data_IF_881784981817
#
_entry.id   IF_881784981817
#
_cell.length_a   1.000
_cell.length_b   1.000
_cell.length_c   1.000
_cell.angle_alpha   90.00
_cell.angle_beta   90.00
_cell.angle_gamma   90.00
#
_symmetry.space_group_name_H-M   'P 1'
#
loop_
_entity.id
_entity.type
_entity.pdbx_description
1 polymer ?
#
# COMPACT_ATOMS: atom_id res chain seq x y z
N UNK A 1 33.16 26.00 42.94
CA UNK A 1 31.76 25.16 42.83
C UNK A 1 30.75 25.29 42.31
N UNK A 2 30.69 24.73 40.73
CA UNK A 2 29.57 25.39 40.02
C UNK A 2 28.33 24.22 40.02
N UNK A 3 27.04 24.54 40.69
CA UNK A 3 26.10 23.60 41.18
C UNK A 3 25.35 23.38 39.30
N UNK A 4 25.58 22.27 39.13
CA UNK A 4 25.16 21.27 38.21
C UNK A 4 23.47 21.47 38.39
N UNK A 5 22.68 22.02 37.59
CA UNK A 5 21.18 21.62 37.56
C UNK A 5 21.26 20.40 37.44
N UNK A 6 19.45 19.75 38.24
CA UNK A 6 19.11 18.74 37.90
C UNK A 6 18.66 18.39 36.44
N UNK A 7 18.69 17.57 36.08
CA UNK A 7 18.67 17.04 34.39
C UNK A 7 17.16 17.05 34.59
N UNK A 8 16.67 17.65 33.21
CA UNK A 8 14.87 17.99 33.42
C UNK A 8 14.21 16.66 33.24
N UNK A 9 12.97 16.94 33.49
CA UNK A 9 11.94 15.68 33.92
C UNK A 9 11.95 15.26 32.49
N UNK A 10 12.23 13.66 31.75
CA UNK A 10 12.02 13.31 30.80
C UNK A 10 10.25 13.38 30.44
N UNK A 11 10.26 14.22 29.13
CA UNK A 11 8.67 14.20 29.37
C UNK A 11 8.34 13.07 28.96
N UNK A 12 7.13 12.78 29.37
CA UNK A 12 6.31 11.45 29.20
C UNK A 12 5.87 11.12 27.72
N UNK A 13 6.24 9.72 26.94
CA UNK A 13 5.52 9.56 25.62
C UNK A 13 4.24 10.20 25.22
N UNK A 14 3.90 10.61 24.34
CA UNK A 14 3.14 11.38 23.97
C UNK A 14 2.40 10.25 23.27
N UNK A 15 0.93 9.74 23.59
CA UNK A 15 0.33 8.98 22.68
C UNK A 15 -0.03 9.00 21.10
N UNK A 16 0.72 8.73 20.60
CA UNK A 16 0.63 8.37 18.88
C UNK A 16 -0.77 7.95 18.55
N UNK A 17 -2.23 9.29 18.79
CA UNK A 17 -3.44 9.33 18.73
C UNK A 17 -3.31 9.41 17.32
N UNK A 18 -3.46 8.62 16.13
CA UNK A 18 -3.58 8.39 14.97
C UNK A 18 -4.91 8.96 14.85
N UNK A 19 -5.79 9.74 14.00
CA UNK A 19 -6.64 9.75 14.28
C UNK A 19 -7.67 8.33 13.92
N UNK A 20 -9.39 8.19 14.72
CA UNK A 20 -9.91 6.99 14.51
C UNK A 20 -10.09 6.12 13.27
N UNK A 21 -9.91 5.53 13.15
CA UNK A 21 -10.63 4.76 11.72
C UNK A 21 -11.95 4.99 11.58
N UNK A 22 -12.11 5.38 9.97
CA UNK A 22 -13.77 6.01 9.60
C UNK A 22 -14.34 4.49 9.95
N UNK A 23 -15.66 5.11 10.90
CA UNK A 23 -16.17 3.68 11.41
C UNK A 23 -16.64 2.81 10.07
N UNK A 24 -17.15 3.07 9.06
CA UNK A 24 -17.21 2.01 8.07
C UNK A 24 -15.93 1.31 7.30
N UNK A 25 -14.64 2.07 7.53
CA UNK A 25 -13.25 1.29 7.18
C UNK A 25 -13.39 0.08 8.55
N UNK A 26 -13.04 0.62 9.27
CA UNK A 26 -13.09 -0.21 10.82
C UNK A 26 -14.23 -1.38 10.76
N UNK A 27 -15.38 -0.95 10.61
CA UNK A 27 -16.26 -2.49 10.88
C UNK A 27 -15.75 -3.67 9.48
N UNK A 28 -15.20 -2.75 8.06
CA UNK A 28 -14.37 -4.15 7.37
C UNK A 28 -13.49 -4.51 7.57
N UNK A 29 -12.92 -3.74 8.07
CA UNK A 29 -10.84 -4.19 8.51
C UNK A 29 -11.43 -5.59 10.00
N UNK A 30 -11.99 -5.10 10.10
CA UNK A 30 -12.73 -6.50 11.52
C UNK A 30 -12.62 -7.34 10.83
N UNK A 31 -13.57 -7.91 9.67
CA UNK A 31 -13.68 -8.79 9.06
C UNK A 31 -12.67 -9.51 8.37
N UNK A 32 -11.68 -8.16 7.59
CA UNK A 32 -10.55 -8.48 7.01
C UNK A 32 -9.76 -9.61 7.84
N UNK A 33 -9.48 -9.00 9.00
CA UNK A 33 -8.57 -9.36 9.66
C UNK A 33 -8.54 -10.88 10.27
N UNK A 34 -9.76 -11.64 10.16
CA UNK A 34 -10.56 -13.16 9.90
C UNK A 34 -9.86 -13.81 9.11
N UNK A 35 -9.10 -13.27 7.79
CA UNK A 35 -8.98 -13.40 6.71
C UNK A 35 -7.22 -13.60 6.13
N UNK A 36 -7.01 -12.16 6.36
CA UNK A 36 -5.57 -11.75 5.78
C UNK A 36 -5.20 -11.36 7.42
N UNK A 37 -3.45 -11.89 7.60
CA UNK A 37 -2.83 -10.99 8.58
C UNK A 37 -2.18 -9.82 7.94
N UNK A 38 -2.79 -8.91 9.15
CA UNK A 38 -2.09 -7.77 9.33
C UNK A 38 -0.51 -7.34 9.23
N UNK A 39 0.15 -8.68 9.42
CA UNK A 39 1.96 -8.77 9.29
C UNK A 39 2.08 -9.37 7.78
N UNK A 40 2.89 -9.02 7.20
CA UNK A 40 4.10 -9.75 6.10
C UNK A 40 5.41 -9.26 6.10
N UNK A 41 5.64 -10.73 5.92
CA UNK A 41 7.19 -11.08 6.55
C UNK A 41 7.85 -11.33 5.04
N UNK A 42 9.15 -11.54 5.15
CA UNK A 42 9.89 -11.45 3.63
C UNK A 42 9.33 -13.07 2.58
N UNK A 43 9.02 -14.06 3.39
CA UNK A 43 8.65 -15.52 3.51
C UNK A 43 7.75 -15.31 2.37
N UNK A 44 6.66 -14.16 2.77
CA UNK A 44 5.35 -14.11 2.37
C UNK A 44 5.07 -13.98 0.85
N UNK A 45 6.48 -13.12 0.06
CA UNK A 45 6.19 -12.02 -1.07
C UNK A 45 5.83 -12.86 -2.58
N UNK A 46 6.30 -14.38 -2.28
CA UNK A 46 6.06 -14.88 -3.67
C UNK A 46 4.54 -15.35 -3.96
N UNK A 47 3.70 -16.10 -2.30
CA UNK A 47 2.61 -16.17 -2.39
C UNK A 47 1.66 -15.23 -2.49
N UNK A 48 2.34 -14.06 -2.03
CA UNK A 48 0.99 -13.08 -1.91
C UNK A 48 1.08 -12.06 -3.60
N UNK A 49 2.11 -12.46 -4.29
CA UNK A 49 2.07 -11.92 -5.90
C UNK A 49 1.72 -13.12 -6.49
N UNK A 50 1.49 -14.30 -6.09
CA UNK A 50 0.59 -15.35 -6.53
C UNK A 50 -0.71 -14.98 -6.51
N UNK A 51 -1.30 -14.74 -5.27
CA UNK A 51 -2.52 -14.96 -5.17
C UNK A 51 -3.23 -13.62 -5.69
N UNK A 52 -4.69 -14.95 -6.51
CA UNK A 52 -5.32 -13.92 -7.23
C UNK A 52 -6.24 -13.32 -6.56
N UNK A 53 -6.73 -12.64 -5.26
CA UNK A 53 -7.25 -11.92 -4.41
C UNK A 53 -6.86 -10.56 -4.86
N UNK A 54 -5.31 -10.47 -4.61
CA UNK A 54 -5.01 -9.02 -5.62
C UNK A 54 -5.08 -8.64 -6.94
N UNK A 55 -5.53 -9.47 -7.74
CA UNK A 55 -5.35 -9.60 -9.41
C UNK A 55 -6.35 -8.14 -9.77
N UNK A 56 -5.77 -7.35 -10.02
CA UNK A 56 -7.07 -6.05 -10.43
C UNK A 56 -7.21 -6.63 -12.22
N UNK A 57 -8.70 -7.27 -12.22
CA UNK A 57 -9.17 -7.36 -13.75
C UNK A 57 -9.44 -6.16 -14.28
N UNK A 58 -8.80 -5.89 -15.76
CA UNK A 58 -8.87 -4.52 -16.78
C UNK A 58 -10.24 -4.22 -16.97
N UNK A 59 -11.60 -5.29 -16.96
CA UNK A 59 -12.59 -4.28 -16.82
C UNK A 59 -12.95 -3.72 -15.76
N UNK A 60 -12.16 -4.30 -14.58
CA UNK A 60 -12.36 -2.93 -13.56
C UNK A 60 -11.89 -1.66 -13.91
N UNK A 61 -10.21 -1.32 -14.52
CA UNK A 61 -9.96 -0.98 -14.97
C UNK A 61 -10.46 0.33 -16.24
N UNK A 62 -10.71 -0.58 -16.85
CA UNK A 62 -11.70 0.22 -18.04
C UNK A 62 -12.99 1.09 -17.71
N UNK A 63 -13.25 0.88 -16.09
CA UNK A 63 -14.19 1.65 -15.86
C UNK A 63 -15.57 1.91 -16.87
N UNK A 64 -15.91 0.31 -17.24
CA UNK A 64 -17.45 0.38 -18.23
C UNK A 64 -17.18 1.24 -19.25
N UNK A 65 -15.80 0.71 -19.84
CA UNK A 65 -15.28 1.40 -21.14
C UNK A 65 -14.91 2.61 -21.28
N UNK A 66 -14.99 3.87 -20.21
CA UNK A 66 -15.02 5.05 -20.10
C UNK A 66 -12.90 5.30 -20.23
N UNK A 67 -12.25 4.36 -19.92
CA UNK A 67 -11.14 4.31 -20.22
C UNK A 67 -10.20 3.11 -21.05
N UNK A 68 -9.86 3.59 -21.96
CA UNK A 68 -8.85 3.05 -22.89
C UNK A 68 -7.73 2.46 -22.03
N UNK A 69 -7.26 1.23 -22.45
CA UNK A 69 -6.13 0.40 -21.74
C UNK A 69 -5.27 0.26 -23.07
N UNK A 70 -3.95 1.05 -22.61
CA UNK A 70 -2.73 -0.06 -23.66
C UNK A 70 -1.58 -0.31 -22.85
N UNK A 71 -1.57 -1.67 -22.92
CA UNK A 71 -0.29 -2.27 -22.89
C UNK A 71 0.54 -1.74 -23.75
N UNK A 72 1.75 -1.43 -23.11
CA UNK A 72 3.19 -0.89 -23.84
C UNK A 72 4.24 -1.55 -23.06
N UNK A 73 5.79 -1.88 -23.91
CA UNK A 73 6.73 -2.46 -23.50
C UNK A 73 7.59 -1.41 -23.27
N UNK A 74 8.49 -0.89 -22.64
CA UNK A 74 10.04 -0.21 -22.95
C UNK A 74 11.16 -0.08 -22.56
N UNK A 75 12.63 0.19 -23.41
CA UNK A 75 13.36 -0.41 -22.91
C UNK A 75 13.85 -0.01 -21.39
N UNK A 76 14.22 -0.87 -20.79
CA UNK A 76 14.81 -1.26 -19.15
C UNK A 76 15.95 -0.54 -19.02
N UNK A 77 16.73 -0.26 -18.12
CA UNK A 77 18.27 -0.02 -17.96
C UNK A 77 19.17 -0.98 -18.68
N UNK A 78 20.30 -0.82 -18.55
CA UNK A 78 21.29 -1.78 -19.51
C UNK A 78 21.29 -2.91 -18.68
N UNK A 79 20.95 -4.02 -19.07
CA UNK A 79 20.80 -5.44 -18.48
C UNK A 79 19.65 -5.71 -17.63
N UNK A 80 18.82 -4.86 -17.63
CA UNK A 80 17.57 -4.86 -17.05
C UNK A 80 16.40 -5.71 -18.09
N UNK A 81 15.13 -6.18 -17.96
CA UNK A 81 14.61 -6.50 -18.99
C UNK A 81 13.59 -5.56 -19.14
N UNK A 82 12.72 -5.35 -20.39
CA UNK A 82 12.06 -4.34 -20.49
C UNK A 82 11.03 -4.07 -19.36
N UNK A 83 10.62 -2.48 -19.65
CA UNK A 83 9.63 -2.27 -18.41
C UNK A 83 8.11 -2.38 -19.10
N UNK A 84 7.23 -3.10 -18.52
CA UNK A 84 5.55 -3.43 -18.20
C UNK A 84 4.98 -1.67 -18.37
N UNK A 85 4.40 -1.00 -19.31
CA UNK A 85 3.47 0.44 -18.56
C UNK A 85 1.92 -0.28 -19.13
N UNK A 86 1.27 0.09 -18.22
CA UNK A 86 -0.28 0.40 -18.28
C UNK A 86 -0.98 1.90 -18.78
N UNK A 87 -1.11 2.30 -19.80
CA UNK A 87 -1.55 3.67 -19.99
C UNK A 87 -3.09 3.44 -20.27
N UNK A 88 -3.98 4.29 -19.20
CA UNK A 88 -5.07 4.64 -19.03
C UNK A 88 -5.30 6.03 -19.87
N UNK A 89 -6.47 6.44 -20.59
CA UNK A 89 -6.60 7.41 -21.60
C UNK A 89 -8.38 7.42 -21.65
N UNK A 90 -8.47 8.68 -20.78
CA UNK A 90 -10.17 8.88 -20.81
C UNK A 90 -10.53 8.14 -22.65
N UNK A 91 -11.69 8.27 -22.81
CA UNK A 91 -12.21 8.28 -23.79
C UNK A 91 -13.04 9.59 -24.57
N UNK A 92 -12.31 10.69 -25.53
CA UNK A 92 -13.28 11.62 -25.60
C UNK A 92 -11.37 12.48 -25.48
#
# INVERSE_FOLDING_TARGET
MAKIAPPEPEEPPIPRTHPPLDPELAAVLAVVHDHLSPTITAEDIEDLRANPMFAVPDEALTRNGTVHLQNLSVPGPPGAPDISLLVLKPVG
#
